data_IF_670046468375
#
_entry.id   IF_670046468375
#
_cell.length_a   1.000
_cell.length_b   1.000
_cell.length_c   1.000
_cell.angle_alpha   90.00
_cell.angle_beta   90.00
_cell.angle_gamma   90.00
#
_symmetry.space_group_name_H-M   'P 1'
#
loop_
_entity.id
_entity.type
_entity.pdbx_description
1 polymer ?
#
# COMPACT_ATOMS: atom_id res chain seq x y z
N UNK A 1 -34.02 28.97 -16.21
CA UNK A 1 -35.30 28.40 -15.46
C UNK A 1 -35.60 27.85 -16.30
N UNK A 2 -35.14 25.93 -16.09
CA UNK A 2 -36.28 24.96 -16.93
C UNK A 2 -35.41 23.56 -15.97
N UNK A 3 -36.24 23.04 -14.59
CA UNK A 3 -36.26 22.29 -14.35
C UNK A 3 -36.69 20.82 -14.61
N UNK A 4 -35.23 19.72 -14.12
CA UNK A 4 -36.42 18.46 -14.83
C UNK A 4 -35.83 17.29 -13.45
N UNK A 5 -36.90 16.58 -13.13
CA UNK A 5 -36.59 16.17 -11.90
C UNK A 5 -35.76 15.20 -11.99
N UNK A 6 -35.36 14.50 -10.76
CA UNK A 6 -34.20 13.14 -10.55
C UNK A 6 -35.53 11.77 -10.51
N UNK A 7 -35.19 10.89 -10.88
CA UNK A 7 -36.13 9.75 -10.66
C UNK A 7 -35.62 9.20 -9.64
N UNK A 8 -36.76 8.82 -8.42
CA UNK A 8 -36.35 7.91 -7.55
C UNK A 8 -36.11 6.47 -7.25
N UNK A 9 -35.56 6.11 -5.82
CA UNK A 9 -34.86 4.84 -5.97
C UNK A 9 -35.68 3.96 -5.36
N UNK A 10 -35.64 2.72 -5.75
CA UNK A 10 -36.13 1.52 -5.18
C UNK A 10 -35.64 1.20 -4.05
N UNK A 11 -36.85 0.69 -2.98
CA UNK A 11 -36.60 0.15 -1.69
C UNK A 11 -36.36 -1.28 -1.54
N UNK A 12 -35.31 -1.96 -0.59
CA UNK A 12 -35.13 -3.24 -0.26
C UNK A 12 -36.22 -4.07 0.39
N UNK A 13 -35.90 -5.23 0.16
CA UNK A 13 -36.91 -6.28 1.17
C UNK A 13 -36.34 -6.51 2.13
N UNK A 14 -36.79 -6.31 3.17
CA UNK A 14 -36.49 -7.21 4.90
C UNK A 14 -37.34 -8.86 4.59
N UNK A 15 -36.09 -9.65 4.86
CA UNK A 15 -36.61 -10.64 5.32
C UNK A 15 -34.96 -11.64 6.21
N UNK A 16 -34.45 -12.08 7.34
CA UNK A 16 -35.25 -12.54 7.99
C UNK A 16 -34.63 -13.25 9.19
N UNK A 17 -35.46 -13.49 10.17
CA UNK A 17 -34.41 -14.21 11.09
C UNK A 17 -34.24 -15.56 11.38
N UNK A 18 -33.27 -15.91 11.97
CA UNK A 18 -32.68 -17.15 12.90
C UNK A 18 -31.55 -17.23 13.45
N UNK A 19 -31.21 -17.03 14.41
CA UNK A 19 -31.56 -18.20 15.96
C UNK A 19 -31.05 -19.35 16.04
N UNK A 20 -29.66 -19.16 17.01
CA UNK A 20 -29.25 -20.61 17.89
C UNK A 20 -28.42 -21.93 17.02
N UNK A 21 -27.39 -22.30 17.74
CA UNK A 21 -26.83 -22.45 19.28
C UNK A 21 -25.44 -23.18 19.35
N UNK A 22 -24.93 -22.78 20.09
CA UNK A 22 -23.83 -23.17 21.06
C UNK A 22 -24.45 -24.57 21.40
N UNK A 23 -23.10 -25.46 21.36
CA UNK A 23 -23.05 -26.43 23.20
C UNK A 23 -21.36 -26.04 23.27
N UNK A 24 -21.52 -25.84 25.22
CA UNK A 24 -20.46 -25.69 25.78
C UNK A 24 -19.56 -27.29 25.91
N UNK A 25 -18.54 -26.87 26.73
CA UNK A 25 -17.62 -27.79 27.77
C UNK A 25 -17.31 -29.33 27.48
N UNK A 26 -16.22 -29.74 28.06
CA UNK A 26 -14.96 -29.75 28.55
C UNK A 26 -15.66 -31.16 29.66
N UNK A 27 -14.18 -31.45 30.10
CA UNK A 27 -12.68 -32.12 29.93
C UNK A 27 -12.71 -33.96 30.51
N UNK A 28 -11.11 -34.50 29.96
CA UNK A 28 -10.46 -34.98 31.16
C UNK A 28 -9.08 -35.04 31.42
N UNK A 29 -8.81 -35.43 32.34
CA UNK A 29 -7.36 -35.54 33.33
C UNK A 29 -6.19 -36.66 32.50
N UNK A 30 -5.08 -36.56 32.80
CA UNK A 30 -3.66 -37.65 32.29
C UNK A 30 -3.42 -38.79 33.44
N UNK A 31 -2.36 -39.22 34.05
CA UNK A 31 -0.94 -39.07 33.23
C UNK A 31 -0.03 -40.48 33.39
N UNK A 32 1.22 -40.43 32.58
CA UNK A 32 2.07 -41.15 32.63
C UNK A 32 3.43 -40.83 32.23
N UNK A 33 4.22 -40.99 33.24
CA UNK A 33 5.79 -41.45 32.99
C UNK A 33 7.05 -41.39 31.81
N UNK A 34 7.41 -40.31 32.43
CA UNK A 34 9.02 -40.15 32.26
C UNK A 34 10.40 -41.27 30.86
N UNK A 35 11.07 -40.88 29.90
CA UNK A 35 11.70 -40.72 29.71
C UNK A 35 12.79 -39.62 29.05
N UNK A 36 13.88 -39.46 29.76
CA UNK A 36 14.90 -38.53 29.55
C UNK A 36 15.59 -38.01 27.94
N UNK A 37 15.65 -37.03 27.58
CA UNK A 37 17.05 -36.83 26.82
C UNK A 37 16.83 -35.60 26.44
N UNK A 38 18.38 -34.64 26.74
CA UNK A 38 18.56 -33.35 25.88
C UNK A 38 17.81 -31.77 25.82
N UNK A 39 18.45 -31.34 26.62
CA UNK A 39 19.67 -29.85 25.94
C UNK A 39 18.96 -29.40 24.44
N UNK A 40 18.35 -28.36 24.50
CA UNK A 40 18.82 -27.37 23.03
C UNK A 40 18.56 -26.23 23.52
N UNK A 41 19.43 -25.50 23.48
CA UNK A 41 19.21 -23.83 23.87
C UNK A 41 18.05 -23.58 23.35
N UNK A 42 17.04 -22.59 24.28
CA UNK A 42 16.49 -21.55 23.76
C UNK A 42 17.26 -20.52 22.83
N UNK A 43 17.13 -20.96 21.36
CA UNK A 43 17.10 -20.03 20.29
C UNK A 43 15.95 -19.30 20.33
N UNK A 44 16.12 -18.41 20.38
CA UNK A 44 15.35 -17.06 19.75
C UNK A 44 15.12 -17.25 18.42
N UNK A 45 14.24 -17.66 18.50
CA UNK A 45 13.53 -17.53 17.09
C UNK A 45 13.40 -16.22 16.19
N UNK A 46 14.17 -15.97 16.37
CA UNK A 46 14.44 -14.24 15.25
C UNK A 46 13.45 -14.46 14.56
N UNK A 47 12.25 -14.45 13.93
CA UNK A 47 11.33 -14.59 13.19
C UNK A 47 11.87 -13.95 11.63
N UNK A 48 12.93 -14.61 10.93
CA UNK A 48 13.23 -14.20 9.67
C UNK A 48 12.59 -13.42 9.18
N UNK A 49 12.57 -11.90 9.30
CA UNK A 49 11.89 -11.26 7.90
C UNK A 49 12.23 -11.93 7.05
N UNK A 50 11.61 -12.62 6.16
CA UNK A 50 11.63 -12.84 4.83
C UNK A 50 12.11 -11.53 4.32
N UNK A 51 13.21 -11.69 3.39
CA UNK A 51 13.29 -10.60 2.61
C UNK A 51 12.56 -10.73 1.39
N UNK A 52 11.02 -10.61 1.93
CA UNK A 52 9.65 -10.17 0.58
C UNK A 52 10.54 -8.67 0.53
N UNK A 53 10.66 -8.71 -1.09
CA UNK A 53 11.14 -7.62 -1.86
C UNK A 53 9.76 -6.57 -1.90
N UNK A 54 9.46 -6.13 -1.07
CA UNK A 54 8.39 -5.29 -1.43
C UNK A 54 8.64 -4.13 -0.41
N UNK A 55 7.68 -3.02 -1.62
CA UNK A 55 8.27 -1.65 -1.20
C UNK A 55 6.85 -0.45 -1.40
N UNK A 56 6.73 0.26 -0.67
CA UNK A 56 5.55 1.21 -1.17
C UNK A 56 5.94 2.16 -2.46
N UNK A 57 4.96 2.03 -3.49
CA UNK A 57 5.10 3.19 -4.76
C UNK A 57 4.25 4.21 -5.04
N UNK A 58 4.92 5.16 -4.69
CA UNK A 58 4.54 6.83 -4.88
C UNK A 58 3.93 6.69 -6.27
N UNK A 59 2.95 7.98 -6.70
CA UNK A 59 2.49 7.59 -7.95
C UNK A 59 3.50 8.83 -9.35
N UNK A 60 4.41 9.07 -8.64
CA UNK A 60 5.18 9.42 -9.96
C UNK A 60 6.40 8.36 -10.38
N UNK A 61 6.70 7.19 -9.33
CA UNK A 61 7.65 5.88 -10.19
C UNK A 61 6.06 5.52 -11.13
N UNK A 62 5.14 4.82 -10.74
CA UNK A 62 3.95 4.55 -11.42
C UNK A 62 3.91 5.22 -12.58
N UNK A 63 3.76 6.14 -13.03
CA UNK A 63 3.76 7.15 -13.93
C UNK A 63 4.94 6.57 -14.59
N UNK A 64 6.04 7.27 -14.50
CA UNK A 64 6.89 6.76 -14.68
C UNK A 64 7.00 5.14 -15.95
N UNK A 65 6.57 4.34 -15.07
CA UNK A 65 6.35 3.01 -15.84
C UNK A 65 5.30 2.96 -16.27
N UNK A 66 4.29 3.73 -16.99
CA UNK A 66 3.20 3.89 -17.63
C UNK A 66 3.54 5.15 -19.07
N UNK A 67 4.67 5.63 -18.76
CA UNK A 67 4.82 7.01 -19.65
C UNK A 67 5.57 6.12 -21.25
N UNK A 68 4.62 5.61 -21.90
CA UNK A 68 5.27 5.45 -23.30
C UNK A 68 5.87 6.21 -24.08
N UNK A 69 5.76 7.55 -24.03
CA UNK A 69 6.11 8.45 -24.57
C UNK A 69 7.90 9.17 -24.13
N UNK A 70 7.69 9.05 -22.49
CA UNK A 70 8.98 9.49 -22.02
C UNK A 70 10.10 9.46 -22.69
N UNK A 71 10.63 10.86 -22.67
CA UNK A 71 11.87 11.77 -22.81
C UNK A 71 13.17 10.95 -22.01
N UNK A 72 12.71 10.78 -20.70
CA UNK A 72 13.42 10.07 -19.77
C UNK A 72 13.43 8.40 -19.68
N UNK A 73 13.55 7.79 -21.03
CA UNK A 73 13.44 6.61 -21.34
C UNK A 73 14.31 5.68 -20.19
N UNK A 74 15.51 6.22 -19.59
CA UNK A 74 16.22 5.15 -18.39
C UNK A 74 15.43 5.37 -16.98
N UNK A 75 14.22 6.32 -16.77
CA UNK A 75 13.56 6.14 -15.67
C UNK A 75 12.66 5.37 -15.92
N UNK A 76 12.04 5.58 -16.68
CA UNK A 76 10.80 4.44 -17.62
C UNK A 76 11.15 2.78 -17.19
N UNK A 77 12.38 2.86 -17.78
CA UNK A 77 12.74 1.44 -17.70
C UNK A 77 13.00 0.43 -16.24
N UNK A 78 14.05 1.82 -15.53
CA UNK A 78 14.12 1.47 -14.20
C UNK A 78 12.59 1.28 -13.15
N UNK A 79 11.60 2.46 -13.81
CA UNK A 79 10.50 2.22 -13.02
C UNK A 79 9.89 0.69 -13.10
N UNK A 80 9.60 -0.21 -14.33
CA UNK A 80 9.22 -0.99 -14.90
C UNK A 80 10.00 -2.14 -14.28
N UNK A 81 10.97 -2.43 -14.25
CA UNK A 81 11.75 -3.27 -13.44
C UNK A 81 12.11 -3.34 -12.22
N UNK A 82 11.49 -2.05 -11.60
CA UNK A 82 11.10 -2.60 -9.79
C UNK A 82 9.66 -2.85 -9.59
N UNK A 83 9.03 -2.45 -10.55
CA UNK A 83 7.42 -3.09 -10.41
C UNK A 83 7.38 -4.84 -10.98
N UNK A 84 8.26 -4.60 -11.71
CA UNK A 84 8.64 -6.37 -12.10
C UNK A 84 9.32 -7.43 -10.65
N UNK A 85 10.09 -6.70 -10.24
CA UNK A 85 10.80 -7.64 -9.23
C UNK A 85 10.66 -7.35 -7.89
N UNK A 86 9.63 -6.47 -7.37
CA UNK A 86 8.99 -6.02 -6.28
C UNK A 86 7.73 -6.72 -6.46
N UNK A 87 7.35 -6.76 -4.79
CA UNK A 87 5.59 -6.56 -4.84
C UNK A 87 5.54 -5.25 -4.27
N UNK A 88 4.33 -4.91 -4.70
CA UNK A 88 3.71 -3.38 -5.29
C UNK A 88 2.90 -3.24 -3.87
N UNK A 89 3.03 -2.22 -2.93
CA UNK A 89 2.58 -1.86 -2.15
C UNK A 89 2.18 -0.58 -2.54
N UNK A 90 0.97 0.48 -2.20
CA UNK A 90 0.48 1.33 -2.81
C UNK A 90 -0.65 2.21 -1.79
N UNK A 91 -1.48 3.00 -2.21
CA UNK A 91 -2.51 3.68 -1.54
C UNK A 91 -3.46 4.17 -2.57
N UNK A 92 -5.14 3.84 -2.24
CA UNK A 92 -6.30 4.65 -2.87
C UNK A 92 -5.82 6.29 -3.29
N UNK A 93 -4.98 6.72 -2.82
CA UNK A 93 -4.89 8.33 -2.90
C UNK A 93 -3.95 8.40 -4.56
N UNK A 94 -2.69 6.98 -4.12
CA UNK A 94 -2.08 6.74 -5.09
C UNK A 94 -2.52 6.18 -6.76
N UNK A 95 -3.47 5.65 -6.72
CA UNK A 95 -4.57 4.88 -7.42
C UNK A 95 -5.47 5.95 -8.27
N UNK A 96 -6.08 7.30 -7.13
CA UNK A 96 -6.59 8.36 -7.45
C UNK A 96 -5.52 9.49 -8.75
N UNK A 97 -4.62 9.56 -8.22
CA UNK A 97 -3.77 10.70 -8.63
C UNK A 97 -3.33 9.92 -9.98
N UNK A 98 -2.37 8.52 -10.32
CA UNK A 98 -2.02 7.97 -11.08
C UNK A 98 -3.45 8.16 -12.29
N UNK A 99 -4.29 8.06 -11.94
CA UNK A 99 -5.49 8.23 -13.04
C UNK A 99 -5.96 9.85 -13.50
N UNK A 100 -5.95 10.70 -12.76
CA UNK A 100 -5.54 11.81 -12.69
C UNK A 100 -4.89 12.42 -13.81
N UNK A 101 -3.29 11.65 -13.80
CA UNK A 101 -1.98 11.98 -14.09
C UNK A 101 -1.87 11.49 -15.69
N UNK A 102 -2.22 10.40 -15.66
CA UNK A 102 -2.34 9.75 -16.87
C UNK A 102 -3.73 9.62 -17.88
N UNK A 103 -4.40 10.48 -17.43
CA UNK A 103 -5.70 11.28 -18.28
C UNK A 103 -5.05 12.93 -18.90
N UNK A 104 -4.25 13.77 -17.78
CA UNK A 104 -4.03 14.83 -17.91
C UNK A 104 -3.05 15.22 -18.90
N UNK A 105 -1.78 14.63 -18.07
CA UNK A 105 -0.20 14.86 -19.04
C UNK A 105 0.34 13.69 -19.69
N UNK A 106 -0.79 12.40 -19.50
CA UNK A 106 0.08 10.91 -20.37
C UNK A 106 -1.35 11.01 -21.77
N UNK A 107 -2.30 11.89 -21.57
CA UNK A 107 -3.22 11.69 -22.38
C UNK A 107 -4.18 10.06 -23.30
N UNK A 108 -3.78 9.51 -21.69
CA UNK A 108 -4.47 7.88 -21.85
C UNK A 108 -6.08 7.95 -22.35
N UNK A 109 -6.73 7.10 -23.00
CA UNK A 109 -7.90 6.85 -23.08
C UNK A 109 -8.61 6.50 -21.36
N UNK A 110 -9.45 6.68 -21.64
CA UNK A 110 -10.52 6.54 -20.14
C UNK A 110 -10.43 5.21 -19.55
N UNK A 111 -10.15 4.38 -20.55
CA UNK A 111 -10.51 2.93 -19.94
C UNK A 111 -8.89 2.12 -20.03
N UNK A 112 -8.03 2.76 -20.71
CA UNK A 112 -6.30 2.58 -20.71
C UNK A 112 -5.87 3.01 -19.63
N UNK A 113 -6.46 4.49 -18.97
CA UNK A 113 -5.89 4.79 -17.63
C UNK A 113 -6.56 4.10 -16.43
N UNK A 114 -8.02 3.72 -16.50
CA UNK A 114 -8.59 3.27 -15.63
C UNK A 114 -7.79 1.58 -15.22
N UNK A 115 -7.37 0.90 -16.42
CA UNK A 115 -6.90 -0.38 -16.09
C UNK A 115 -5.10 -0.25 -15.81
N UNK A 116 -4.74 0.07 -15.63
CA UNK A 116 -3.82 1.14 -15.15
C UNK A 116 -3.62 1.11 -13.71
N UNK A 117 -4.99 1.39 -13.26
CA UNK A 117 -5.50 1.64 -11.84
C UNK A 117 -5.80 0.43 -11.70
N UNK A 118 -6.75 -0.83 -12.42
CA UNK A 118 -7.30 -1.63 -11.77
C UNK A 118 -6.37 -2.62 -11.81
N UNK A 119 -4.70 -2.95 -12.15
CA UNK A 119 -3.90 -3.26 -12.12
C UNK A 119 -2.98 -3.23 -10.68
N UNK A 120 -3.12 -2.33 -10.06
CA UNK A 120 -3.00 -2.06 -8.62
C UNK A 120 -3.98 -2.52 -7.56
N UNK A 121 -5.02 -2.90 -8.16
CA UNK A 121 -5.92 -3.35 -6.94
C UNK A 121 -6.02 -4.68 -6.03
N UNK A 122 -5.83 -4.91 -5.82
CA UNK A 122 -5.28 -5.83 -4.46
C UNK A 122 -4.97 -5.90 -2.83
N UNK A 123 -4.62 -7.20 -2.02
CA UNK A 123 -4.46 -6.69 -0.68
C UNK A 123 -3.23 -5.73 -0.24
N UNK A 124 -2.79 -5.14 -1.30
CA UNK A 124 -1.27 -4.45 -1.16
C UNK A 124 -1.55 -3.14 -0.81
N UNK A 125 -2.55 -2.59 -1.62
CA UNK A 125 -3.80 -1.21 -1.59
C UNK A 125 -3.77 -0.47 0.11
N UNK A 126 -3.17 0.64 0.80
CA UNK A 126 -3.95 1.21 1.99
C UNK A 126 -4.85 1.85 1.49
N UNK A 127 -6.09 1.38 2.01
CA UNK A 127 -7.54 2.74 2.28
C UNK A 127 -6.92 3.39 3.41
N UNK A 128 -7.09 4.90 2.62
CA UNK A 128 -6.68 6.34 3.80
C UNK A 128 -8.23 6.47 4.53
N UNK A 129 -8.01 6.44 5.66
CA UNK A 129 -9.40 6.91 6.42
C UNK A 129 -8.79 8.45 6.84
N UNK A 130 -9.57 9.44 7.65
CA UNK A 130 -9.33 10.71 7.94
C UNK A 130 -8.08 10.59 9.15
N UNK A 131 -8.42 9.90 9.68
CA UNK A 131 -7.20 9.80 11.12
C UNK A 131 -5.61 10.26 10.08
N UNK A 132 -5.68 9.25 9.26
CA UNK A 132 -4.18 9.35 8.19
C UNK A 132 -3.83 10.30 7.82
N UNK A 133 -4.97 11.26 7.62
CA UNK A 133 -5.21 12.54 7.23
C UNK A 133 -4.33 13.47 8.34
N UNK A 134 -5.12 13.62 9.52
CA UNK A 134 -4.33 14.24 10.58
C UNK A 134 -2.99 14.03 10.60
N UNK A 135 -2.62 12.49 11.06
CA UNK A 135 -1.57 11.85 10.72
C UNK A 135 -0.52 12.84 9.86
N UNK A 136 -0.40 12.57 8.84
CA UNK A 136 0.12 13.49 7.92
C UNK A 136 0.24 14.94 7.95
N UNK A 137 -0.91 15.39 8.09
CA UNK A 137 -0.81 16.64 8.81
C UNK A 137 0.15 17.15 9.51
N UNK A 138 -0.23 16.62 10.85
CA UNK A 138 1.20 16.19 11.94
C UNK A 138 2.39 16.33 11.33
N UNK A 139 3.14 15.10 10.57
CA UNK A 139 4.22 14.49 9.94
C UNK A 139 4.83 15.80 9.05
N UNK A 140 3.80 16.19 8.26
CA UNK A 140 4.35 17.43 7.54
C UNK A 140 4.96 18.34 8.45
N UNK A 141 4.15 18.87 9.07
CA UNK A 141 4.51 19.98 9.89
C UNK A 141 5.77 19.36 10.83
N UNK A 142 5.93 18.42 11.06
CA UNK A 142 6.91 18.10 12.04
C UNK A 142 8.29 17.90 11.08
N UNK A 143 8.04 17.66 9.89
CA UNK A 143 9.59 17.40 8.99
C UNK A 143 9.89 18.50 8.07
N UNK A 144 8.94 19.44 8.12
CA UNK A 144 8.39 20.78 7.30
C UNK A 144 8.47 20.45 5.24
N UNK A 145 7.59 19.22 5.10
CA UNK A 145 7.53 18.50 3.93
C UNK A 145 5.68 18.82 3.47
N UNK A 146 5.84 18.66 2.37
CA UNK A 146 4.58 18.91 1.55
C UNK A 146 3.10 18.14 2.46
N UNK A 147 2.21 18.16 2.91
CA UNK A 147 0.70 17.35 3.41
C UNK A 147 0.66 16.43 1.82
N UNK A 148 0.85 16.27 0.90
CA UNK A 148 1.02 15.00 0.16
C UNK A 148 1.93 14.15 0.39
N UNK A 149 3.08 14.39 0.62
CA UNK A 149 4.35 13.52 0.78
C UNK A 149 4.10 13.11 2.15
N UNK A 150 3.60 13.86 2.97
CA UNK A 150 3.34 13.40 4.49
C UNK A 150 2.33 12.35 4.31
N UNK A 151 1.75 12.50 3.64
CA UNK A 151 0.10 11.42 3.30
C UNK A 151 1.08 9.97 2.60
N UNK A 152 1.63 9.87 1.72
CA UNK A 152 2.60 9.04 1.22
C UNK A 152 3.28 7.93 2.41
N UNK A 153 4.16 8.90 3.39
CA UNK A 153 4.83 8.44 4.54
C UNK A 153 3.93 8.09 5.51
N UNK A 154 2.92 8.42 5.55
CA UNK A 154 1.82 7.78 6.70
C UNK A 154 0.87 6.51 5.76
N UNK A 155 0.85 6.35 4.40
CA UNK A 155 0.43 5.10 3.91
C UNK A 155 1.25 4.09 4.24
N UNK A 156 2.67 4.36 4.02
CA UNK A 156 4.15 3.52 3.64
C UNK A 156 3.89 2.52 5.02
N UNK A 157 3.69 3.96 6.28
CA UNK A 157 4.43 2.71 7.43
C UNK A 157 2.78 2.02 7.31
N UNK A 158 1.29 2.38 7.12
CA UNK A 158 0.64 1.97 7.31
C UNK A 158 0.42 0.30 6.77
N UNK A 159 0.74 0.42 5.58
CA UNK A 159 1.49 -0.93 4.75
C UNK A 159 2.08 -1.96 5.43
N UNK A 160 2.94 -1.52 6.75
CA UNK A 160 4.02 -2.42 7.22
C UNK A 160 5.11 -2.27 6.84
N UNK A 161 5.51 -0.99 5.29
CA UNK A 161 6.91 -1.24 4.76
C UNK A 161 7.75 -0.28 4.93
N UNK A 162 9.17 -0.19 5.19
CA UNK A 162 10.13 0.60 5.92
C UNK A 162 10.66 0.88 4.92
N UNK A 163 10.21 1.29 3.28
CA UNK A 163 10.48 1.53 2.34
C UNK A 163 9.69 1.83 1.46
N UNK A 164 10.09 3.71 1.17
CA UNK A 164 8.97 4.09 -0.14
C UNK A 164 10.24 4.49 -1.39
N UNK A 165 9.49 4.33 -2.70
CA UNK A 165 10.23 4.59 -3.58
C UNK A 165 9.31 5.98 -4.32
N UNK A 166 10.48 6.90 -4.66
CA UNK A 166 9.33 8.48 -4.53
C UNK A 166 10.64 9.28 -5.11
N UNK A 167 10.60 9.88 -6.06
CA UNK A 167 11.38 10.77 -6.69
C UNK A 167 11.38 12.58 -5.97
N UNK A 168 10.15 12.68 -5.03
CA UNK A 168 9.98 13.86 -5.07
C UNK A 168 10.37 14.22 -3.40
N UNK A 169 11.18 13.18 -2.60
CA UNK A 169 11.46 13.32 -1.36
C UNK A 169 13.35 13.04 -1.07
N UNK A 170 13.77 13.66 -0.37
CA UNK A 170 15.27 13.49 -0.06
C UNK A 170 15.34 11.82 0.26
N UNK A 171 16.53 11.52 -1.08
CA UNK A 171 17.06 10.20 -0.67
C UNK A 171 17.60 9.82 0.11
N UNK A 172 17.47 8.76 0.98
CA UNK A 172 18.33 8.43 1.85
C UNK A 172 17.97 8.66 3.04
N UNK A 173 17.19 9.99 3.28
CA UNK A 173 16.17 10.29 4.63
C UNK A 173 15.19 9.39 5.08
N UNK A 174 14.83 9.61 6.91
CA UNK A 174 14.07 8.46 7.04
C UNK A 174 12.92 9.40 7.65
N UNK A 175 11.54 9.35 7.77
CA UNK A 175 10.31 9.73 7.93
C UNK A 175 10.03 8.90 9.31
N UNK A 176 10.27 8.96 10.21
CA UNK A 176 9.46 7.66 11.51
C UNK A 176 10.76 6.36 11.08
N UNK A 177 9.61 5.35 10.83
CA UNK A 177 10.16 3.91 10.45
C UNK A 177 10.17 3.98 9.21
N UNK A 178 10.28 5.46 8.15
CA UNK A 178 9.90 5.04 6.87
C UNK A 178 10.94 5.48 6.18
N UNK A 179 11.71 4.96 5.48
CA UNK A 179 13.17 4.96 4.58
C UNK A 179 12.52 5.71 3.14
N UNK A 180 13.13 6.88 2.89
CA UNK A 180 12.98 6.99 1.29
C UNK A 180 14.01 6.68 0.19
N UNK A 181 13.76 6.22 -0.70
CA UNK A 181 14.69 5.27 -1.93
C UNK A 181 14.52 6.07 -3.09
N UNK A 182 14.89 7.17 -3.81
CA UNK A 182 14.59 7.63 -4.80
C UNK A 182 15.66 6.70 -6.02
N UNK A 183 14.69 5.54 -6.72
CA UNK A 183 15.44 5.01 -7.35
C UNK A 183 16.44 5.20 -9.15
N UNK A 184 16.17 6.84 -8.98
CA UNK A 184 16.80 7.24 -10.35
C UNK A 184 18.40 7.73 -9.79
N UNK A 185 18.59 7.49 -8.66
CA UNK A 185 19.46 8.21 -8.54
C UNK A 185 21.19 7.52 -7.68
N UNK A 186 20.83 6.64 -6.96
CA UNK A 186 21.48 4.94 -7.10
C UNK A 186 20.65 3.74 -6.91
N UNK A 187 21.74 2.77 -7.18
CA UNK A 187 20.84 1.58 -7.94
C UNK A 187 20.65 0.59 -7.02
N UNK A 188 19.42 0.68 -6.04
CA UNK A 188 19.10 -0.14 -5.14
C UNK A 188 18.29 -1.22 -5.35
N UNK A 189 18.94 -2.14 -6.65
CA UNK A 189 18.65 -3.36 -6.78
C UNK A 189 19.49 -4.23 -6.89
N UNK A 190 20.71 -4.05 -6.17
CA UNK A 190 21.72 -4.75 -5.50
C UNK A 190 21.89 -5.21 -4.38
#
# INVERSE_FOLDING_TARGET
MRSTAKPRRPTAPRLGAGCSKLPTTTPNDGPGASATSNRCSTGSCSTKRSCVNAAFFDTNIIVYAADTLAAEVAKRDQARQLMQTRQIFTSTQVMMELYGVLRKKLAYGVDAAANWVRMLDGDDVVTLTSDDVIDALEMAHRYDISHWDALILVATARSGQATVYTEDLNHGQSYGSVRVCNPFIEDFLA
#
